data_IF_086737597285
#
_entry.id   IF_086737597285
#
_cell.length_a   1.000
_cell.length_b   1.000
_cell.length_c   1.000
_cell.angle_alpha   90.00
_cell.angle_beta   90.00
_cell.angle_gamma   90.00
#
_symmetry.space_group_name_H-M   'P 1'
#
loop_
_entity.id
_entity.type
_entity.pdbx_description
1 polymer ?
#
# COMPACT_ATOMS: atom_id res chain seq x y z
N UNK A 1 13.57 35.07 -10.55
CA UNK A 1 14.31 34.44 -8.89
C UNK A 1 13.46 33.55 -8.51
N UNK A 2 13.26 32.42 -8.40
CA UNK A 2 12.38 31.34 -8.41
C UNK A 2 12.78 30.77 -6.67
N UNK A 3 11.68 31.43 -6.11
CA UNK A 3 11.60 30.99 -5.16
C UNK A 3 11.83 29.73 -4.66
N UNK A 4 12.92 29.20 -4.29
CA UNK A 4 12.74 28.10 -3.73
C UNK A 4 11.75 27.48 -3.19
N UNK A 5 11.13 26.12 -3.38
CA UNK A 5 9.99 25.61 -3.12
C UNK A 5 10.22 24.59 -1.95
N UNK A 6 10.35 25.28 -0.54
CA UNK A 6 11.45 24.52 0.41
C UNK A 6 9.99 24.18 1.06
N UNK A 7 8.86 24.74 0.88
CA UNK A 7 7.90 24.72 1.68
C UNK A 7 6.18 23.63 1.61
N UNK A 8 6.61 22.79 0.14
CA UNK A 8 5.63 21.94 -0.62
C UNK A 8 5.76 20.49 0.63
N UNK A 9 4.62 20.01 1.14
CA UNK A 9 5.02 18.72 1.22
C UNK A 9 5.11 17.27 0.55
N UNK A 10 4.98 17.58 -0.83
CA UNK A 10 5.31 16.54 -1.75
C UNK A 10 6.30 16.69 -2.29
N UNK A 11 7.29 15.57 -2.78
CA UNK A 11 8.30 15.34 -3.37
C UNK A 11 8.31 15.77 -5.16
N UNK A 12 9.60 14.89 -5.73
CA UNK A 12 9.44 15.48 -6.82
C UNK A 12 8.67 15.41 -7.67
N UNK A 13 8.59 13.65 -7.74
CA UNK A 13 7.83 13.20 -8.65
C UNK A 13 6.14 12.69 -8.43
N UNK A 14 5.94 13.22 -6.89
CA UNK A 14 4.45 13.44 -7.06
C UNK A 14 4.44 14.84 -7.62
N UNK A 15 4.56 16.23 -7.50
CA UNK A 15 4.66 16.95 -8.13
C UNK A 15 4.53 16.97 -9.92
N UNK A 16 4.89 16.59 -10.17
CA UNK A 16 5.35 15.98 -11.70
C UNK A 16 3.98 15.52 -12.05
N UNK A 17 3.68 14.53 -11.46
CA UNK A 17 1.97 13.44 -11.24
C UNK A 17 1.06 14.70 -11.38
N UNK A 18 1.21 15.72 -10.30
CA UNK A 18 0.13 16.22 -10.76
C UNK A 18 -0.26 17.87 -11.46
N UNK A 19 1.10 17.59 -11.97
CA UNK A 19 1.02 18.77 -13.00
C UNK A 19 0.53 18.05 -13.98
N UNK A 20 1.12 16.84 -14.36
CA UNK A 20 0.64 16.09 -15.52
C UNK A 20 -0.98 15.93 -15.60
N UNK A 21 -1.25 15.59 -13.91
CA UNK A 21 -2.86 15.70 -14.09
C UNK A 21 -3.81 16.82 -14.14
N UNK A 22 -3.10 18.71 -14.14
CA UNK A 22 -3.87 19.41 -14.24
C UNK A 22 -4.37 19.55 -12.76
N UNK A 23 -3.82 19.59 -11.46
CA UNK A 23 -4.36 19.51 -9.48
C UNK A 23 -3.34 20.28 -9.36
N UNK A 24 -1.75 20.18 -9.91
CA UNK A 24 -0.86 20.62 -8.71
C UNK A 24 -1.31 21.63 -7.94
N UNK A 25 -1.82 23.31 -8.25
CA UNK A 25 -2.28 24.19 -7.13
C UNK A 25 -3.14 23.61 -6.31
N UNK A 26 -3.91 23.13 -6.93
CA UNK A 26 -5.00 22.49 -5.89
C UNK A 26 -4.57 21.37 -4.57
N UNK A 27 -3.81 20.77 -5.14
CA UNK A 27 -3.23 19.34 -4.42
C UNK A 27 -2.41 20.09 -3.38
N UNK A 28 -1.41 21.20 -3.84
CA UNK A 28 -0.89 21.80 -3.04
C UNK A 28 -0.94 22.70 -2.19
N UNK A 29 -2.00 23.54 -1.89
CA UNK A 29 -3.29 23.46 -0.63
C UNK A 29 -3.44 22.91 0.41
N UNK A 30 -4.14 21.81 -0.60
CA UNK A 30 -4.41 20.76 0.53
C UNK A 30 -3.73 20.08 0.99
N UNK A 31 -2.61 19.63 0.38
CA UNK A 31 -1.76 18.76 1.33
C UNK A 31 -0.68 19.86 2.22
N UNK A 32 -0.92 20.88 2.09
CA UNK A 32 -0.35 21.82 3.67
C UNK A 32 -1.01 21.78 4.50
N UNK A 33 -2.39 21.45 4.20
CA UNK A 33 -3.40 21.61 5.40
C UNK A 33 -3.55 20.00 6.17
N UNK A 34 -3.05 18.99 5.61
CA UNK A 34 -3.18 17.96 5.92
C UNK A 34 -2.36 16.80 6.32
N UNK A 35 -1.53 17.04 5.46
CA UNK A 35 -0.19 16.35 5.71
C UNK A 35 0.70 16.99 7.16
N UNK A 36 1.07 16.13 8.30
CA UNK A 36 1.68 16.44 9.17
C UNK A 36 3.30 15.61 9.36
N UNK A 37 3.55 16.57 10.53
CA UNK A 37 4.87 15.73 11.10
C UNK A 37 4.65 15.09 12.44
N UNK A 38 3.66 14.44 12.87
CA UNK A 38 2.86 14.30 13.62
C UNK A 38 1.16 13.64 13.41
N UNK A 39 0.89 12.72 14.42
CA UNK A 39 -0.21 11.72 14.60
C UNK A 39 -1.26 12.97 15.35
N UNK A 40 -2.45 13.55 14.83
CA UNK A 40 -3.61 14.22 15.93
C UNK A 40 -3.62 12.83 17.04
N UNK A 41 -3.94 13.62 17.82
CA UNK A 41 -5.18 12.35 18.91
C UNK A 41 -5.86 11.71 18.12
N UNK A 42 -6.85 11.96 17.40
CA UNK A 42 -7.97 10.73 16.60
C UNK A 42 -7.20 9.43 15.74
N UNK A 43 -5.67 10.33 15.04
CA UNK A 43 -4.72 9.41 14.17
C UNK A 43 -4.17 8.29 15.44
N UNK A 44 -3.60 8.67 16.48
CA UNK A 44 -3.29 7.70 17.84
C UNK A 44 -3.93 6.81 18.45
N UNK A 45 -4.92 6.78 18.67
CA UNK A 45 -6.54 6.02 18.85
C UNK A 45 -6.99 5.57 18.11
N UNK A 46 -6.99 5.80 16.89
CA UNK A 46 -7.17 4.90 15.84
C UNK A 46 -6.27 3.92 15.33
N UNK A 47 -4.66 3.54 15.03
CA UNK A 47 -3.95 3.23 15.41
C UNK A 47 -4.02 1.79 16.49
N UNK A 48 -4.05 3.01 17.58
CA UNK A 48 -4.32 1.93 18.96
C UNK A 48 -5.71 0.86 18.93
N UNK A 49 -6.84 0.53 18.49
CA UNK A 49 -7.38 0.76 17.95
C UNK A 49 -7.68 -0.29 17.07
N UNK A 50 -6.79 -1.04 16.27
CA UNK A 50 -6.56 -1.44 14.99
C UNK A 50 -6.21 -2.77 15.85
N UNK A 51 -6.40 -4.10 14.81
CA UNK A 51 -5.78 -5.58 15.03
C UNK A 51 -5.01 -5.86 14.20
N UNK A 52 -4.66 -4.96 13.28
CA UNK A 52 -3.37 -4.97 12.38
C UNK A 52 -3.03 -3.86 11.61
N UNK A 53 -1.95 -3.56 11.48
CA UNK A 53 -1.77 -2.08 10.20
C UNK A 53 -0.82 -2.88 9.30
N UNK A 54 -0.64 -1.78 7.63
CA UNK A 54 0.08 -2.65 6.84
C UNK A 54 1.27 -2.17 7.04
N UNK A 55 2.76 -2.69 6.30
CA UNK A 55 3.98 -1.95 6.26
C UNK A 55 4.46 -1.94 5.08
N UNK A 56 4.72 -0.72 4.59
CA UNK A 56 5.69 -0.96 3.71
C UNK A 56 7.13 -0.82 3.76
N UNK A 57 8.25 -1.84 3.76
CA UNK A 57 9.36 -1.64 3.96
C UNK A 57 10.54 -2.26 2.82
N UNK A 58 11.62 -1.92 2.55
CA UNK A 58 12.77 -2.37 1.79
C UNK A 58 13.49 -3.92 2.09
N UNK A 59 13.64 -4.64 1.47
CA UNK A 59 14.24 -5.84 1.36
C UNK A 59 15.76 -4.86 1.17
N UNK A 60 16.64 -6.38 1.46
CA UNK A 60 18.37 -5.93 1.41
C UNK A 60 19.02 -5.13 0.29
N UNK A 61 18.02 -5.61 -0.52
CA UNK A 61 18.09 -4.91 -2.16
C UNK A 61 17.66 -3.81 -2.38
N UNK A 62 16.77 -3.20 -1.14
CA UNK A 62 16.33 -2.24 -1.47
C UNK A 62 15.18 -2.07 -2.42
N UNK A 63 14.45 -3.23 -2.55
CA UNK A 63 13.56 -3.94 -3.57
C UNK A 63 11.99 -3.43 -2.28
N UNK A 64 10.66 -2.53 -2.56
CA UNK A 64 9.50 -2.23 -1.55
C UNK A 64 8.77 -3.90 -1.64
N UNK A 65 8.42 -4.42 -0.08
CA UNK A 65 7.83 -5.16 -0.08
C UNK A 65 6.61 -4.57 0.58
N UNK A 66 5.04 -4.65 0.92
CA UNK A 66 3.78 -4.49 1.37
C UNK A 66 3.45 -5.89 2.15
N UNK A 67 3.60 -5.71 3.46
CA UNK A 67 2.77 -6.43 4.26
C UNK A 67 2.02 -6.28 5.43
N UNK A 68 1.87 -7.11 6.60
CA UNK A 68 0.77 -6.48 7.72
C UNK A 68 1.69 -7.00 8.77
N UNK A 69 1.64 -6.07 10.26
CA UNK A 69 1.45 -6.57 11.82
C UNK A 69 0.06 -6.60 12.07
N UNK A 70 0.45 -7.72 12.75
CA UNK A 70 -0.66 -8.10 13.65
C UNK A 70 -0.37 -8.37 14.82
N UNK A 71 -1.04 -7.79 16.13
CA UNK A 71 -1.48 -8.11 17.45
C UNK A 71 -3.03 -7.79 17.80
N UNK A 72 -3.24 -7.74 19.43
CA UNK A 72 -4.39 -7.44 20.22
C UNK A 72 -4.60 -5.83 20.29
N UNK A 73 -5.77 -5.45 20.43
CA UNK A 73 -5.79 -3.85 20.24
C UNK A 73 -5.31 -3.17 21.41
N UNK A 74 -3.69 -2.06 20.84
CA UNK A 74 -3.32 -1.56 22.00
C UNK A 74 -1.79 -1.98 21.41
N UNK A 75 -1.73 -2.91 20.30
CA UNK A 75 -0.09 -3.51 19.99
C UNK A 75 0.65 -2.06 19.17
N UNK A 76 -0.36 -1.17 18.72
CA UNK A 76 0.41 -0.12 17.87
C UNK A 76 0.19 1.21 18.55
N UNK A 77 0.74 1.39 19.59
CA UNK A 77 0.39 3.10 20.32
C UNK A 77 1.06 4.13 20.27
N UNK A 78 0.58 5.33 20.64
CA UNK A 78 1.53 6.21 20.42
C UNK A 78 1.58 7.29 21.47
N UNK A 79 2.73 7.04 22.43
CA UNK A 79 3.53 7.35 23.45
C UNK A 79 3.33 9.08 23.39
N UNK A 80 3.23 9.75 22.07
CA UNK A 80 3.46 11.09 21.86
C UNK A 80 3.10 11.08 20.40
N UNK A 81 2.62 12.58 20.07
CA UNK A 81 2.76 12.99 18.74
C UNK A 81 3.22 12.43 17.58
N UNK A 82 4.64 12.07 17.55
CA UNK A 82 5.54 11.86 16.82
C UNK A 82 6.01 10.42 16.63
N UNK A 83 5.80 9.81 17.55
CA UNK A 83 6.12 8.26 17.85
C UNK A 83 4.95 7.57 17.97
N UNK A 84 5.08 6.35 16.83
CA UNK A 84 4.48 5.28 16.74
C UNK A 84 5.03 3.85 17.59
N UNK A 85 4.48 3.34 18.28
CA UNK A 85 5.16 1.84 18.98
C UNK A 85 4.43 0.73 18.14
N UNK A 86 5.20 -0.16 17.88
CA UNK A 86 4.69 -1.32 17.23
C UNK A 86 5.21 -2.86 18.06
N UNK A 87 4.28 -3.43 19.14
CA UNK A 87 4.47 -4.36 19.40
C UNK A 87 4.63 -5.78 18.54
N UNK A 88 4.87 -5.98 17.59
CA UNK A 88 4.33 -6.86 16.64
C UNK A 88 5.88 -6.79 15.97
N UNK A 89 6.50 -8.06 14.73
CA UNK A 89 7.22 -7.46 13.60
C UNK A 89 6.07 -7.81 12.37
N UNK A 90 6.43 -7.52 11.30
CA UNK A 90 5.92 -7.23 10.21
C UNK A 90 6.29 -9.18 9.84
N UNK A 91 4.96 -9.55 9.04
CA UNK A 91 4.59 -11.27 8.68
C UNK A 91 5.51 -11.49 7.56
N UNK A 92 6.40 -12.35 7.71
CA UNK A 92 7.10 -12.72 6.44
C UNK A 92 8.92 -11.84 6.57
N UNK A 93 8.91 -11.51 7.47
CA UNK A 93 9.96 -10.41 7.74
C UNK A 93 11.29 -10.80 7.01
N UNK A 94 11.39 -12.26 8.20
CA UNK A 94 13.08 -12.95 7.88
C UNK A 94 13.02 -13.56 6.37
N UNK A 95 11.72 -14.28 5.93
CA UNK A 95 11.68 -14.35 4.73
C UNK A 95 11.65 -13.67 3.24
N UNK A 96 11.77 -12.41 3.34
CA UNK A 96 11.26 -11.46 2.47
C UNK A 96 12.80 -10.76 2.93
N UNK A 97 13.79 -10.98 4.01
CA UNK A 97 14.65 -10.08 4.23
C UNK A 97 14.81 -8.28 4.29
N UNK A 98 13.50 -8.11 5.25
CA UNK A 98 13.16 -6.59 5.14
C UNK A 98 13.92 -6.20 6.52
N UNK A 99 14.34 -5.14 5.89
CA UNK A 99 15.61 -3.91 6.84
C UNK A 99 14.47 -3.06 8.00
N UNK A 100 14.57 -3.31 9.28
CA UNK A 100 13.80 -2.64 9.84
C UNK A 100 15.03 -1.90 11.08
N UNK A 101 16.31 -1.66 10.72
CA UNK A 101 17.19 -1.08 11.42
C UNK A 101 16.61 0.44 11.29
N UNK A 102 17.31 1.05 12.98
CA UNK A 102 17.08 2.58 12.97
C UNK A 102 17.89 3.38 11.37
N UNK A 103 16.63 4.18 11.38
CA UNK A 103 16.96 4.63 10.11
C UNK A 103 16.32 4.47 8.77
N UNK A 104 15.66 3.42 8.64
CA UNK A 104 14.72 2.68 7.78
C UNK A 104 13.80 3.93 7.64
N UNK A 105 13.58 3.88 6.59
CA UNK A 105 11.94 4.18 5.82
C UNK A 105 10.41 2.89 5.80
N UNK A 106 9.66 3.91 6.39
CA UNK A 106 8.82 2.69 6.15
C UNK A 106 7.53 3.74 5.88
N UNK A 107 6.77 2.77 5.14
CA UNK A 107 4.93 3.32 4.72
C UNK A 107 3.84 2.35 5.75
N UNK A 108 3.43 3.17 6.92
CA UNK A 108 2.33 2.74 6.98
C UNK A 108 1.13 2.89 6.95
N UNK A 109 0.09 2.14 6.74
CA UNK A 109 -1.44 2.40 6.74
C UNK A 109 -2.30 1.68 7.69
N UNK A 110 -2.68 2.38 8.73
CA UNK A 110 -3.59 1.46 9.55
C UNK A 110 -4.86 1.53 8.67
N UNK A 111 -5.66 1.05 8.36
CA UNK A 111 -7.03 0.70 7.73
C UNK A 111 -8.17 -0.02 8.99
N UNK A 112 -10.13 0.47 8.55
CA UNK A 112 -10.68 -0.54 9.44
C UNK A 112 -11.55 -0.42 8.63
N UNK A 113 -11.52 -2.05 7.91
CA UNK A 113 -12.70 -2.21 7.10
C UNK A 113 -14.03 -2.07 7.11
N UNK A 114 -14.68 -2.44 8.38
CA UNK A 114 -16.07 -1.93 8.94
C UNK A 114 -16.66 -0.32 8.46
N UNK A 115 -15.64 0.68 8.78
CA UNK A 115 -15.53 2.00 8.87
C UNK A 115 -15.42 2.69 7.52
N UNK A 116 -14.61 2.10 6.40
CA UNK A 116 -13.95 2.33 5.26
C UNK A 116 -13.04 3.41 6.09
N UNK A 117 -12.17 3.55 7.09
CA UNK A 117 -11.64 4.61 8.12
C UNK A 117 -10.34 4.02 7.70
N UNK A 118 -9.17 5.27 6.76
CA UNK A 118 -7.55 4.83 6.96
C UNK A 118 -6.93 6.12 6.89
N UNK A 119 -5.59 5.86 7.78
CA UNK A 119 -5.12 6.79 8.07
C UNK A 119 -3.39 6.05 7.96
N UNK A 120 -2.33 7.25 6.67
CA UNK A 120 -1.20 7.18 6.59
C UNK A 120 -0.44 7.82 7.80
N UNK A 121 0.64 7.07 8.32
CA UNK A 121 1.89 7.32 8.98
C UNK A 121 3.09 6.87 8.04
N UNK A 122 3.86 7.69 7.36
CA UNK A 122 5.05 7.22 6.61
C UNK A 122 6.25 8.12 7.59
N UNK A 123 7.21 7.25 8.03
CA UNK A 123 8.42 7.13 9.49
C UNK A 123 9.61 6.73 8.89
N UNK A 124 10.09 6.43 9.83
CA UNK A 124 11.51 6.48 10.32
C UNK A 124 11.56 5.20 11.34
N UNK A 125 12.35 4.29 11.35
CA UNK A 125 12.74 3.21 12.77
C UNK A 125 13.62 4.19 13.72
N UNK A 126 12.89 4.35 15.03
CA UNK A 126 14.61 4.86 15.74
C UNK A 126 14.78 3.79 16.61
N UNK A 127 13.38 2.69 17.08
CA UNK A 127 13.87 1.43 17.82
C UNK A 127 13.70 0.75 16.75
N UNK A 128 14.41 -0.83 17.08
CA UNK A 128 14.13 -2.06 16.92
C UNK A 128 14.53 -2.82 17.61
N UNK A 129 13.65 -3.77 18.07
CA UNK A 129 13.71 -4.63 18.78
C UNK A 129 13.11 -6.01 18.73
N UNK A 130 13.49 -7.11 19.03
CA UNK A 130 12.45 -8.96 18.63
C UNK A 130 11.27 -8.89 18.81
N UNK A 131 10.55 -8.20 20.26
CA UNK A 131 9.69 -7.94 20.12
C UNK A 131 8.57 -6.90 19.10
N UNK A 132 9.16 -6.14 18.71
CA UNK A 132 8.83 -4.73 17.60
C UNK A 132 9.48 -3.57 17.42
N UNK A 133 8.83 -2.67 17.29
CA UNK A 133 10.09 -1.20 16.45
C UNK A 133 8.97 0.17 16.94
N UNK A 134 9.80 1.16 16.69
CA UNK A 134 8.85 2.53 17.22
C UNK A 134 9.56 3.29 15.82
N UNK A 135 8.52 3.93 15.62
CA UNK A 135 8.73 4.61 14.30
C UNK A 135 8.33 6.48 14.20
N UNK A 136 9.48 6.93 14.19
CA UNK A 136 9.24 8.55 14.17
C UNK A 136 8.64 8.85 12.93
N UNK A 137 7.20 9.52 13.07
CA UNK A 137 6.35 10.17 11.98
C UNK A 137 7.07 11.29 11.28
N UNK A 138 7.18 11.06 9.60
CA UNK A 138 7.56 12.22 8.71
C UNK A 138 6.63 12.70 8.18
N UNK A 139 5.61 11.44 7.83
CA UNK A 139 3.93 12.40 7.38
C UNK A 139 2.69 11.13 8.14
N UNK A 140 1.53 12.12 8.61
CA UNK A 140 0.79 11.58 8.78
C UNK A 140 -0.69 12.24 8.47
N UNK A 141 -1.58 11.74 7.84
CA UNK A 141 -3.18 12.45 7.05
C UNK A 141 -3.77 11.37 7.04
N UNK A 142 -5.12 11.21 7.29
CA UNK A 142 -6.40 10.89 6.29
C UNK A 142 -6.26 10.53 5.07
N UNK A 143 -6.76 9.85 4.40
CA UNK A 143 -7.33 9.69 3.39
C UNK A 143 -8.75 9.42 3.23
N UNK A 144 -9.22 9.81 1.69
CA UNK A 144 -10.65 9.85 1.61
C UNK A 144 -10.67 8.16 1.67
N UNK A 145 -12.63 7.63 2.04
CA UNK A 145 -12.57 6.38 2.10
C UNK A 145 -13.17 5.50 1.01
N UNK A 146 -12.72 6.77 -0.23
CA UNK A 146 -12.65 5.87 -1.45
C UNK A 146 -12.81 4.38 -2.30
N UNK A 147 -13.00 3.69 -2.36
CA UNK A 147 -13.09 1.90 -2.93
C UNK A 147 -13.01 0.98 -1.75
N UNK A 148 -12.42 1.54 -0.49
CA UNK A 148 -12.92 0.22 0.46
C UNK A 148 -13.64 -0.22 0.70
N UNK A 149 -13.93 -1.63 0.72
CA UNK A 149 -15.05 -2.39 0.71
C UNK A 149 -15.20 -2.75 2.00
N UNK A 150 -16.27 -2.55 2.41
CA UNK A 150 -16.83 -2.55 4.12
C UNK A 150 -16.58 -4.35 4.00
N UNK A 151 -16.61 -4.43 5.10
CA UNK A 151 -15.81 -6.46 5.84
C UNK A 151 -16.61 -6.06 7.18
N UNK A 152 -17.15 -7.11 8.18
CA UNK A 152 -16.55 -7.07 9.44
C UNK A 152 -16.38 -8.65 9.78
N UNK A 153 -15.51 -8.85 10.64
CA UNK A 153 -14.80 -9.57 11.61
C UNK A 153 -15.39 -10.57 11.29
N UNK A 154 -14.85 -12.08 11.51
CA UNK A 154 -15.90 -13.67 11.35
C UNK A 154 -14.70 -13.98 11.92
N UNK A 155 -15.91 -15.09 12.60
CA UNK A 155 -15.47 -16.24 13.63
C UNK A 155 -14.59 -16.97 12.56
N UNK A 156 -13.28 -17.10 13.39
CA UNK A 156 -12.80 -17.85 12.82
C UNK A 156 -11.39 -18.37 13.98
N UNK A 157 -11.05 -19.47 13.67
CA UNK A 157 -9.47 -20.19 14.50
C UNK A 157 -8.23 -19.33 14.36
N UNK A 158 -7.67 -18.51 15.39
CA UNK A 158 -6.45 -17.62 15.52
C UNK A 158 -5.83 -19.05 15.12
N UNK A 159 -4.98 -18.80 14.53
CA UNK A 159 -3.96 -19.31 14.06
C UNK A 159 -2.17 -18.91 13.59
N UNK A 160 -1.38 -19.80 13.61
CA UNK A 160 -0.45 -19.66 13.39
C UNK A 160 0.01 -19.16 11.77
N UNK A 161 0.51 -17.94 11.90
CA UNK A 161 0.64 -17.51 10.31
C UNK A 161 1.89 -19.01 9.63
N UNK A 162 1.83 -19.04 8.36
CA UNK A 162 2.56 -20.12 7.99
C UNK A 162 2.91 -20.07 6.33
N UNK A 163 4.59 -19.46 6.20
CA UNK A 163 5.09 -19.22 4.83
C UNK A 163 4.67 -20.77 4.25
N UNK A 164 3.72 -20.69 2.84
CA UNK A 164 3.46 -21.80 2.64
C UNK A 164 4.29 -21.85 0.73
N UNK A 165 4.43 -21.07 0.49
CA UNK A 165 5.54 -20.74 -0.96
C UNK A 165 6.45 -19.65 -1.44
N UNK A 166 7.12 -19.36 -2.43
CA UNK A 166 7.80 -18.54 -3.12
C UNK A 166 7.45 -19.13 -4.71
N UNK A 167 7.52 -17.95 -5.28
CA UNK A 167 7.06 -17.98 -6.25
C UNK A 167 8.27 -16.62 -7.35
N UNK A 168 8.68 -17.21 -8.91
CA UNK A 168 9.56 -16.15 -9.48
C UNK A 168 8.32 -15.32 -10.23
N UNK A 169 9.28 -15.04 -11.32
CA UNK A 169 8.35 -13.99 -12.14
C UNK A 169 7.17 -14.47 -13.15
N UNK A 170 7.11 -15.74 -13.36
CA UNK A 170 6.13 -16.41 -13.79
C UNK A 170 4.66 -17.20 -12.38
N UNK A 171 3.95 -16.97 -12.82
CA UNK A 171 2.59 -16.87 -11.15
C UNK A 171 2.09 -18.32 -11.52
N UNK A 172 1.82 -19.03 -10.69
CA UNK A 172 1.16 -20.28 -10.88
C UNK A 172 -0.11 -20.13 -11.12
N UNK A 173 -0.90 -20.93 -11.53
CA UNK A 173 -2.62 -20.63 -11.49
C UNK A 173 -3.46 -20.39 -10.15
N UNK A 174 -2.92 -20.69 -9.41
CA UNK A 174 -3.27 -20.07 -8.00
C UNK A 174 -3.11 -18.75 -7.64
N UNK A 175 -2.19 -18.05 -7.53
CA UNK A 175 -1.57 -17.07 -7.83
C UNK A 175 -2.26 -15.69 -8.73
N UNK A 176 -2.56 -16.49 -9.82
CA UNK A 176 -3.50 -15.80 -10.72
C UNK A 176 -4.94 -15.77 -10.42
N UNK A 177 -5.46 -16.54 -10.05
CA UNK A 177 -6.84 -16.90 -9.39
C UNK A 177 -7.04 -15.99 -8.42
N UNK A 178 -6.12 -15.74 -7.30
CA UNK A 178 -6.18 -14.60 -6.14
C UNK A 178 -5.66 -13.55 -6.75
N UNK A 179 -5.31 -13.11 -7.74
CA UNK A 179 -5.49 -11.92 -8.52
C UNK A 179 -6.40 -11.54 -9.03
N UNK A 180 -7.34 -12.06 -10.10
CA UNK A 180 -8.45 -12.11 -10.74
C UNK A 180 -9.58 -12.10 -9.77
N UNK A 181 -9.43 -12.90 -8.59
CA UNK A 181 -10.70 -12.67 -7.71
C UNK A 181 -10.40 -11.74 -6.44
N UNK A 182 -9.54 -10.90 -6.22
CA UNK A 182 -8.89 -9.67 -5.34
C UNK A 182 -10.25 -8.49 -5.69
N UNK A 183 -10.44 -8.01 -4.79
CA UNK A 183 -11.23 -6.83 -4.50
C UNK A 183 -10.68 -5.80 -3.96
N UNK A 184 -9.53 -6.40 -3.60
CA UNK A 184 -9.17 -4.80 -2.63
C UNK A 184 -6.84 -5.37 -2.67
N UNK A 185 -6.20 -4.65 -2.87
CA UNK A 185 -4.73 -5.04 -2.72
C UNK A 185 -4.06 -3.15 -2.20
N UNK A 186 -2.49 -4.00 -1.58
CA UNK A 186 -2.33 -2.73 -0.78
C UNK A 186 -0.63 -2.50 -1.84
N UNK A 187 -0.19 -1.31 -2.11
CA UNK A 187 0.88 -0.72 -3.32
C UNK A 187 1.90 -0.22 -2.18
N UNK A 188 3.00 -0.81 -1.65
CA UNK A 188 4.06 -0.66 -0.56
C UNK A 188 5.43 0.69 -2.36
N UNK A 189 5.53 1.62 -2.16
CA UNK A 189 6.43 2.17 -3.56
C UNK A 189 7.42 3.04 -2.43
N UNK A 190 8.86 3.60 -3.30
CA UNK A 190 9.64 3.79 -2.29
C UNK A 190 9.98 5.40 -3.59
N UNK A 191 10.10 6.26 -2.44
CA UNK A 191 11.18 7.12 -3.75
C UNK A 191 12.50 7.16 -3.76
N UNK A 192 13.25 7.24 -4.70
CA UNK A 192 14.65 7.15 -4.96
C UNK A 192 15.28 7.40 -3.29
N UNK A 193 15.02 8.39 -2.98
CA UNK A 193 15.86 8.98 -1.95
C UNK A 193 15.50 7.87 0.07
N UNK A 194 14.23 7.29 -0.66
CA UNK A 194 14.16 6.57 0.40
C UNK A 194 15.29 5.18 0.82
N UNK A 195 15.89 4.67 -0.30
CA UNK A 195 17.45 3.61 -0.51
C UNK A 195 18.63 4.33 0.35
N UNK A 196 18.65 5.80 -0.22
CA UNK A 196 19.79 6.29 0.42
C UNK A 196 19.70 6.64 2.00
N UNK A 197 18.05 6.96 2.83
CA UNK A 197 18.12 6.90 3.81
C UNK A 197 18.11 8.64 4.41
N UNK A 198 17.68 9.49 2.86
CA UNK A 198 17.58 10.68 3.12
C UNK A 198 16.81 11.54 4.00
N UNK A 199 16.98 12.48 5.54
CA UNK A 199 16.44 12.59 6.36
C UNK A 199 15.18 13.48 6.21
N UNK A 200 15.20 13.99 4.38
CA UNK A 200 13.92 14.90 3.64
C UNK A 200 12.45 13.71 4.46
N UNK A 201 11.47 14.74 4.96
CA UNK A 201 10.34 13.99 5.36
C UNK A 201 8.93 13.56 3.93
N UNK A 202 9.72 14.78 3.32
CA UNK A 202 8.56 14.11 1.47
C UNK A 202 9.22 12.85 1.12
N UNK A 203 10.30 12.27 1.54
CA UNK A 203 10.89 10.81 0.27
C UNK A 203 10.91 10.21 1.99
N UNK A 204 10.47 9.07 0.79
CA UNK A 204 10.41 7.66 1.73
C UNK A 204 9.57 6.57 0.84
N UNK A 205 9.10 5.71 1.58
CA UNK A 205 8.18 4.71 1.49
C UNK A 205 6.95 5.28 1.43
N UNK A 206 5.81 4.79 1.01
CA UNK A 206 4.45 4.99 0.82
C UNK A 206 3.72 3.65 0.64
N UNK A 207 2.30 3.25 1.36
CA UNK A 207 2.27 2.28 1.21
C UNK A 207 0.46 2.96 0.81
N UNK A 208 -0.21 2.70 -0.36
CA UNK A 208 -1.64 2.76 -0.33
C UNK A 208 -2.30 1.50 -0.88
N UNK A 209 -3.93 1.77 -0.83
CA UNK A 209 -4.91 0.77 -1.05
C UNK A 209 -5.38 1.00 -2.05
N UNK A 210 -5.92 0.15 -2.98
CA UNK A 210 -6.66 -0.05 -3.94
C UNK A 210 -7.68 -1.07 -4.21
N UNK A 211 -8.87 -0.66 -4.33
CA UNK A 211 -9.65 -1.29 -4.47
C UNK A 211 -10.87 -1.43 -5.77
N UNK A 212 -11.59 -1.80 -6.23
CA UNK A 212 -11.84 -2.59 -7.39
C UNK A 212 -13.33 -4.14 -7.17
N UNK A 213 -14.05 -4.25 -7.87
CA UNK A 213 -14.68 -5.53 -8.27
C UNK A 213 -13.88 -6.01 -8.88
N UNK A 214 -14.03 -7.88 -8.28
CA UNK A 214 -13.04 -8.74 -8.72
C UNK A 214 -13.06 -8.89 -10.14
N UNK A 215 -11.73 -8.97 -11.09
CA UNK A 215 -11.35 -8.55 -12.12
C UNK A 215 -10.86 -7.87 -12.43
N UNK A 216 -10.82 -6.86 -11.70
CA UNK A 216 -10.25 -5.11 -11.91
C UNK A 216 -8.51 -5.07 -12.45
N UNK A 217 -7.83 -6.68 -11.78
CA UNK A 217 -6.87 -7.10 -11.99
C UNK A 217 -6.63 -7.33 -13.02
N UNK A 218 -6.10 -7.20 -13.98
CA UNK A 218 -6.05 -8.52 -15.50
C UNK A 218 -4.90 -9.20 -15.41
N UNK A 219 -4.26 -10.26 -15.82
CA UNK A 219 -3.35 -11.20 -15.39
C UNK A 219 -2.98 -11.34 -16.84
N UNK A 220 -2.11 -11.37 -17.65
CA UNK A 220 -1.49 -11.62 -18.79
C UNK A 220 0.14 -12.35 -18.67
N UNK A 221 0.32 -13.05 -19.36
CA UNK A 221 1.91 -13.52 -20.02
C UNK A 221 2.44 -12.25 -20.66
N UNK A 222 3.25 -11.80 -20.08
CA UNK A 222 4.76 -11.09 -20.95
C UNK A 222 5.66 -12.03 -22.02
N UNK A 223 6.18 -11.05 -23.22
CA UNK A 223 6.63 -12.05 -24.38
C UNK A 223 7.91 -12.94 -23.60
N UNK A 224 8.43 -12.81 -22.14
CA UNK A 224 9.52 -13.78 -21.40
C UNK A 224 8.91 -14.22 -20.72
N UNK A 225 7.92 -14.62 -20.61
CA UNK A 225 7.13 -15.63 -19.97
C UNK A 225 6.54 -15.10 -18.20
N UNK A 226 7.11 -13.76 -18.05
CA UNK A 226 6.51 -13.02 -16.71
C UNK A 226 5.10 -13.20 -16.88
N UNK A 227 4.51 -13.31 -15.36
CA UNK A 227 2.97 -12.24 -14.91
C UNK A 227 3.31 -10.94 -15.37
N UNK A 228 2.61 -10.17 -15.51
CA UNK A 228 2.45 -9.02 -16.42
C UNK A 228 0.66 -8.64 -15.44
N UNK A 229 0.54 -7.35 -14.52
CA UNK A 229 -0.39 -7.24 -14.08
C UNK A 229 -0.94 -5.87 -14.82
N UNK A 230 -2.03 -5.61 -15.05
CA UNK A 230 -2.35 -4.10 -15.46
C UNK A 230 -4.15 -4.06 -14.59
N UNK A 231 -4.02 -3.01 -13.67
CA UNK A 231 -4.81 -2.53 -12.94
C UNK A 231 -5.50 -1.15 -13.12
N UNK A 232 -6.90 -0.83 -12.78
CA UNK A 232 -7.03 0.71 -13.17
C UNK A 232 -6.66 1.82 -12.14
N UNK A 233 -6.06 3.12 -12.44
CA UNK A 233 -6.21 3.97 -11.22
C UNK A 233 -7.78 4.97 -11.72
N UNK A 234 -8.15 4.98 -10.21
CA UNK A 234 -9.38 5.53 -10.41
C UNK A 234 -9.22 6.78 -9.68
N UNK A 235 -9.97 7.99 -9.57
CA UNK A 235 -10.33 9.47 -9.20
C UNK A 235 -9.96 9.11 -7.89
N UNK A 236 -8.95 9.34 -7.20
CA UNK A 236 -8.89 9.47 -5.63
C UNK A 236 -8.65 11.12 -4.80
N UNK A 237 -7.32 10.89 -4.34
CA UNK A 237 -7.50 12.47 -3.42
C UNK A 237 -6.01 13.56 -4.25
N UNK A 238 -5.73 13.30 -5.46
CA UNK A 238 -4.88 13.60 -5.77
C UNK A 238 -3.36 13.65 -5.55
N UNK A 239 -3.07 13.30 -4.41
CA UNK A 239 -1.80 13.43 -3.58
C UNK A 239 -0.62 12.72 -4.76
N UNK A 240 -1.04 11.89 -5.83
CA UNK A 240 -0.29 11.06 -6.44
C UNK A 240 1.11 10.32 -5.33
N UNK A 241 1.24 10.13 -3.78
CA UNK A 241 2.18 9.47 -3.63
C UNK A 241 3.06 8.08 -4.27
N UNK A 242 1.66 7.08 -5.17
CA UNK A 242 2.25 5.87 -5.46
C UNK A 242 2.86 6.17 -6.93
N UNK A 243 1.54 6.90 -7.42
CA UNK A 243 2.42 7.52 -9.15
C UNK A 243 3.50 8.12 -9.20
N UNK A 244 3.65 8.78 -8.08
CA UNK A 244 4.67 10.01 -8.09
C UNK A 244 5.88 9.49 -7.65
N UNK A 245 6.09 8.21 -6.87
CA UNK A 245 7.55 7.24 -6.66
C UNK A 245 7.50 6.60 -7.73
N UNK A 246 6.77 5.92 -8.31
CA UNK A 246 6.96 5.25 -9.48
C UNK A 246 7.33 5.87 -11.09
N UNK A 247 6.64 7.37 -11.06
CA UNK A 247 7.49 7.77 -12.16
C UNK A 247 9.43 7.87 -11.79
N UNK A 248 9.75 7.79 -10.62
CA UNK A 248 10.91 8.35 -10.43
C UNK A 248 11.93 6.87 -9.73
N UNK A 249 11.23 5.64 -9.61
CA UNK A 249 11.35 4.22 -9.07
C UNK A 249 10.08 2.97 -9.53
N UNK A 250 10.48 2.91 -10.46
CA UNK A 250 9.72 1.61 -10.55
C UNK A 250 9.41 0.42 -9.97
N UNK A 251 10.53 0.24 -9.18
CA UNK A 251 10.12 -0.73 -7.68
C UNK A 251 8.90 -0.93 -7.18
N UNK A 252 7.94 -1.93 -7.03
CA UNK A 252 7.28 -1.93 -6.04
C UNK A 252 6.62 -3.08 -5.19
N UNK A 253 6.04 -2.89 -4.05
CA UNK A 253 5.80 -4.42 -3.87
C UNK A 253 4.37 -4.17 -3.76
N UNK A 254 3.28 -5.67 -3.83
CA UNK A 254 2.11 -5.10 -3.52
C UNK A 254 1.70 -6.99 -2.48
N UNK A 255 0.48 -6.22 -1.99
CA UNK A 255 -0.26 -7.61 -1.25
C UNK A 255 -1.72 -7.46 -0.92
N UNK A 256 -1.83 -8.75 -1.98
CA UNK A 256 -3.34 -9.09 -2.04
C UNK A 256 -3.72 -10.23 -0.83
N UNK A 257 -4.90 -9.48 -0.36
CA UNK A 257 -5.46 -10.75 1.23
C UNK A 257 -6.30 -11.51 0.29
N UNK A 258 -6.47 -12.55 0.47
CA UNK A 258 -7.99 -13.32 0.79
C UNK A 258 -8.70 -13.20 1.69
N UNK A 259 -9.62 -12.43 2.48
CA UNK A 259 -10.22 -11.76 3.38
C UNK A 259 -10.94 -13.46 4.03
N UNK A 260 -11.34 -14.04 2.98
CA UNK A 260 -12.12 -15.59 3.42
C UNK A 260 -11.06 -16.89 3.99
N UNK A 261 -9.69 -16.99 3.36
CA UNK A 261 -9.19 -17.73 3.76
C UNK A 261 -8.10 -17.22 4.89
N UNK A 262 -7.88 -16.35 5.24
CA UNK A 262 -7.16 -15.63 5.89
C UNK A 262 -5.60 -15.63 4.70
N UNK A 263 -5.25 -15.65 3.85
CA UNK A 263 -4.06 -15.58 3.38
C UNK A 263 -3.81 -14.67 2.69
N UNK A 264 -2.68 -14.74 2.45
CA UNK A 264 -1.71 -13.13 1.56
C UNK A 264 -0.94 -13.48 0.52
N UNK A 265 -1.02 -13.10 -0.40
CA UNK A 265 0.41 -13.23 -1.32
C UNK A 265 0.80 -11.85 -1.98
N UNK A 266 2.18 -11.86 -1.49
CA UNK A 266 2.92 -10.64 -1.63
C UNK A 266 3.62 -10.75 -2.93
N UNK A 267 3.60 -9.88 -3.56
CA UNK A 267 4.44 -9.58 -4.75
C UNK A 267 5.60 -8.63 -4.61
N UNK A 268 7.18 -8.78 -5.31
CA UNK A 268 7.74 -7.67 -5.56
C UNK A 268 8.21 -7.73 -7.07
N UNK A 269 8.21 -6.51 -7.74
CA UNK A 269 8.39 -6.40 -9.56
C UNK A 269 8.37 -4.85 -9.81
N UNK A 270 8.12 -4.40 -10.63
CA UNK A 270 8.62 -3.13 -11.31
C UNK A 270 6.80 -2.79 -11.80
N UNK A 271 6.89 -1.22 -11.71
CA UNK A 271 5.39 -0.69 -11.85
C UNK A 271 5.37 0.36 -12.72
N UNK A 272 4.61 0.62 -13.86
CA UNK A 272 4.42 1.68 -14.87
C UNK A 272 3.15 2.48 -14.60
N UNK A 273 3.42 3.90 -14.52
CA UNK A 273 1.72 4.22 -14.89
C UNK A 273 1.93 4.76 -16.69
N UNK A 274 0.45 4.44 -16.87
CA UNK A 274 -0.02 4.16 -18.18
C UNK A 274 -0.69 5.83 -18.46
N UNK A 275 -0.63 6.54 -18.38
CA UNK A 275 -1.23 8.06 -18.57
C UNK A 275 -2.62 7.94 -19.79
N UNK A 276 -1.77 7.95 -20.73
CA UNK A 276 -2.17 8.29 -22.48
C UNK A 276 -2.60 6.97 -23.22
N UNK A 277 -2.99 5.61 -22.49
CA UNK A 277 -2.85 4.50 -23.22
C UNK A 277 -4.09 4.03 -23.95
N UNK A 278 -4.48 3.75 -24.54
CA UNK A 278 -5.65 3.37 -25.19
C UNK A 278 -6.51 2.08 -24.48
N UNK A 279 -5.75 1.76 -23.82
CA UNK A 279 -6.46 0.02 -23.29
C UNK A 279 -6.86 1.03 -21.98
N UNK A 280 -6.98 2.15 -21.53
CA UNK A 280 -7.54 2.61 -20.21
C UNK A 280 -8.93 2.71 -20.58
N UNK A 281 -9.63 2.90 -21.67
CA UNK A 281 -10.89 2.82 -22.41
C UNK A 281 -11.84 1.70 -21.85
N UNK A 282 -10.75 0.65 -22.07
CA UNK A 282 -11.47 -0.66 -21.31
C UNK A 282 -11.77 -0.56 -19.56
N UNK A 283 -11.66 0.60 -18.97
CA UNK A 283 -11.58 0.12 -17.48
C UNK A 283 -12.42 1.58 -17.23
N UNK A 284 -13.75 1.49 -17.60
CA UNK A 284 -15.10 2.30 -17.28
C UNK A 284 -14.33 2.82 -15.96
N UNK A 285 -14.28 4.58 -16.00
CA UNK A 285 -13.95 5.09 -14.21
C UNK A 285 -12.54 5.39 -14.27
N UNK A 286 -11.72 4.48 -15.15
CA UNK A 286 -9.71 4.37 -15.11
C UNK A 286 -9.65 6.16 -15.45
N UNK A 287 -8.96 6.65 -14.84
CA UNK A 287 -7.89 7.64 -15.03
C UNK A 287 -6.70 7.55 -15.75
N UNK A 288 -6.62 6.24 -15.86
CA UNK A 288 -4.97 5.78 -16.33
C UNK A 288 -4.84 4.21 -15.55
N UNK A 289 -3.71 3.74 -16.08
CA UNK A 289 -3.48 2.48 -15.88
C UNK A 289 -2.16 2.31 -14.94
N UNK A 290 -2.03 1.74 -13.77
CA UNK A 290 -0.79 1.09 -13.47
C UNK A 290 -0.60 -0.39 -14.41
N UNK A 291 0.23 0.05 -14.77
CA UNK A 291 1.02 -2.03 -15.34
C UNK A 291 2.29 -2.40 -13.97
N UNK A 292 2.07 -3.55 -13.93
CA UNK A 292 3.06 -4.00 -12.63
C UNK A 292 3.41 -5.95 -12.80
N UNK A 293 4.94 -5.96 -13.34
CA UNK A 293 5.06 -6.65 -14.25
C UNK A 293 5.90 -7.46 -12.61
N UNK A 294 6.07 -8.97 -12.88
CA UNK A 294 6.02 -9.61 -11.21
C UNK A 294 7.27 -10.34 -11.09
N UNK A 295 8.58 -10.12 -10.58
CA UNK A 295 9.24 -10.47 -10.00
C UNK A 295 9.61 -11.64 -9.15
N UNK A 296 8.62 -11.59 -8.35
CA UNK A 296 8.84 -12.69 -6.90
C UNK A 296 7.58 -12.58 -6.44
N UNK A 297 7.11 -13.57 -5.82
CA UNK A 297 5.96 -14.20 -5.18
C UNK A 297 5.83 -14.50 -3.57
N UNK A 298 5.60 -14.48 -2.83
CA UNK A 298 5.50 -15.35 -1.40
C UNK A 298 3.83 -15.29 -1.19
N UNK A 299 4.00 -16.41 -0.58
CA UNK A 299 2.98 -17.12 -0.20
C UNK A 299 2.58 -17.23 1.51
N UNK A 300 1.82 -16.59 2.39
CA UNK A 300 1.56 -16.92 3.93
C UNK A 300 0.08 -17.10 3.85
N UNK A 301 -0.12 -18.33 4.56
CA UNK A 301 -1.21 -18.83 4.81
C UNK A 301 -1.58 -18.21 6.54
N UNK A 302 -3.29 -18.56 6.48
CA UNK A 302 -3.70 -18.03 7.93
C UNK A 302 -2.64 -16.39 8.46
N UNK A 303 -2.47 -16.01 7.57
CA UNK A 303 -1.69 -14.77 8.23
C UNK A 303 -2.64 -13.05 8.99
N UNK A 304 -3.69 -12.81 8.27
CA UNK A 304 -4.79 -12.20 8.85
C UNK A 304 -5.41 -13.07 10.24
N UNK A 305 -5.51 -11.66 11.22
CA UNK A 305 -5.43 -11.94 12.60
C UNK A 305 -7.24 -12.21 12.73
N UNK A 306 -8.05 -12.07 11.55
CA UNK A 306 -9.35 -13.07 11.35
C UNK A 306 -9.64 -13.45 10.31
N UNK A 307 -11.36 -14.04 9.82
CA UNK A 307 -11.55 -14.02 8.96
C UNK A 307 -12.47 -12.79 8.45
N UNK A 308 -13.47 -12.50 6.91
CA UNK A 308 -13.88 -11.68 7.62
C UNK A 308 -15.49 -12.01 6.27
N UNK A 309 -16.28 -11.38 6.57
CA UNK A 309 -17.42 -11.40 5.78
C UNK A 309 -17.00 -11.45 4.13
N UNK A 310 -17.83 -11.49 3.31
CA UNK A 310 -18.07 -11.32 2.00
C UNK A 310 -18.14 -9.72 2.09
N UNK A 311 -17.75 -8.61 0.67
CA UNK A 311 -17.95 -7.21 1.00
C UNK A 311 -19.30 -7.15 0.57
N UNK A 312 -19.41 -5.77 1.65
CA UNK A 312 -19.97 -4.43 0.91
C UNK A 312 -19.72 -3.83 0.12
N UNK A 313 -20.01 -3.40 -1.03
CA UNK A 313 -18.97 -3.08 -2.12
C UNK A 313 -18.71 -1.70 -1.65
N UNK A 314 -17.89 -0.25 -2.11
CA UNK A 314 -18.09 0.80 -2.03
C UNK A 314 -18.32 1.20 -3.43
N UNK A 315 -19.48 2.73 -2.70
CA UNK A 315 -20.29 3.18 -3.67
C UNK A 315 -20.01 3.48 -4.53
N UNK A 316 -18.81 4.02 -4.81
CA UNK A 316 -18.11 4.53 -5.88
C UNK A 316 -18.04 3.39 -7.39
N UNK A 317 -17.60 1.70 -6.43
CA UNK A 317 -17.86 0.89 -7.74
C UNK A 317 -18.90 0.45 -8.44
N UNK A 318 -19.90 1.81 -8.34
CA UNK A 318 -21.50 1.60 -9.00
C UNK A 318 -21.04 2.57 -10.40
N UNK A 319 -19.89 3.47 -10.43
CA UNK A 319 -19.75 3.88 -11.72
C UNK A 319 -18.40 3.73 -12.79
N UNK A 320 -17.96 2.25 -11.72
CA UNK A 320 -16.84 1.58 -12.74
C UNK A 320 -17.32 0.66 -13.19
N UNK A 321 -16.84 -0.34 -14.48
CA UNK A 321 -16.67 -1.42 -15.16
C UNK A 321 -17.02 -2.49 -14.47
N UNK A 322 -17.71 -3.41 -15.04
CA UNK A 322 -17.34 -4.63 -14.47
C UNK A 322 -16.47 -5.76 -15.47
N UNK A 323 -15.55 -6.40 -14.93
CA UNK A 323 -14.44 -6.76 -15.65
C UNK A 323 -14.67 -8.00 -15.49
N UNK A 324 -15.36 -9.53 -16.67
CA UNK A 324 -15.42 -10.56 -16.47
C UNK A 324 -13.93 -11.11 -16.79
N UNK A 325 -13.45 -11.56 -17.04
CA UNK A 325 -12.64 -12.96 -17.09
C UNK A 325 -12.14 -13.14 -18.40
N UNK A 326 -11.80 -12.39 -19.33
CA UNK A 326 -11.50 -12.20 -21.10
C UNK A 326 -12.51 -11.26 -21.57
N UNK A 327 -12.19 -10.23 -21.90
CA UNK A 327 -12.19 -9.27 -23.27
C UNK A 327 -10.84 -9.67 -23.88
#
# INVERSE_FOLDING_TARGET
MTLVDCDSPFHAGERAAQERAGVRERTERQGRRMIRDFMPEQHRLFFAQLPFLLVGALDGEGRPWATLAAGAPGFASSPDPRTLVVEARPLGEAALGLGLGVGAPLGLLGIELSTRRRNRMNGRVVVSEPAGFAVRVDQSFGNCPQYIQVREPAAGAASAPRIAGQEGASLSAAARAALSAADTLFLATASPAARERSEDSREGLDLSHRGGRPGFVKVEAAPDGASLLTLPDFRGNFAFNTLGNLELEPRAGLLVPDFASGSLLLLSGSGEVLWDDPEIARFAGAERLLRYRVERALWIERALPARWTPPLEAPQLAATGRWAEGA
#
